data_IF_298358239693
#
_entry.id   IF_298358239693
#
_cell.length_a   1.000
_cell.length_b   1.000
_cell.length_c   1.000
_cell.angle_alpha   90.00
_cell.angle_beta   90.00
_cell.angle_gamma   90.00
#
_symmetry.space_group_name_H-M   'P 1'
#
loop_
_entity.id
_entity.type
_entity.pdbx_description
1 polymer ?
#
# COMPACT_ATOMS: atom_id res chain seq x y z
N UNK A 1 -68.02 -66.91 10.41
CA UNK A 1 -68.45 -66.07 11.16
C UNK A 1 -66.80 -64.93 11.23
N UNK A 2 -67.15 -63.58 11.19
CA UNK A 2 -65.89 -62.74 10.66
C UNK A 2 -65.27 -62.64 12.09
N UNK A 3 -64.10 -62.27 12.59
CA UNK A 3 -62.95 -61.81 13.35
C UNK A 3 -62.45 -61.17 12.81
N UNK A 4 -61.97 -59.62 12.72
CA UNK A 4 -61.05 -58.63 12.67
C UNK A 4 -59.70 -58.83 13.23
N UNK A 5 -59.04 -57.76 12.98
CA UNK A 5 -58.09 -56.95 13.41
C UNK A 5 -57.16 -57.81 13.65
N UNK A 6 -55.87 -58.20 12.60
CA UNK A 6 -54.07 -58.15 13.50
C UNK A 6 -53.64 -56.85 13.24
N UNK A 7 -53.09 -56.36 14.68
CA UNK A 7 -52.09 -55.52 15.01
C UNK A 7 -50.88 -55.27 14.02
N UNK A 8 -50.84 -53.92 13.88
CA UNK A 8 -49.77 -53.39 13.63
C UNK A 8 -48.39 -53.77 13.85
N UNK A 9 -47.53 -53.77 12.99
CA UNK A 9 -46.42 -54.59 12.83
C UNK A 9 -45.18 -53.78 13.79
N UNK A 10 -44.35 -54.09 14.75
CA UNK A 10 -43.07 -53.99 14.91
C UNK A 10 -41.92 -54.21 13.69
N UNK A 11 -40.95 -53.17 14.52
CA UNK A 11 -39.56 -53.29 13.79
C UNK A 11 -39.35 -52.48 12.89
N UNK A 12 -38.13 -51.74 12.88
CA UNK A 12 -37.04 -51.70 13.46
C UNK A 12 -35.75 -50.76 12.93
N UNK A 13 -34.61 -50.76 13.87
CA UNK A 13 -33.69 -50.25 13.42
C UNK A 13 -33.24 -49.04 12.78
N UNK A 14 -32.70 -47.56 12.36
CA UNK A 14 -32.09 -47.47 11.90
C UNK A 14 -31.87 -45.96 12.48
N UNK A 15 -30.71 -45.51 13.49
CA UNK A 15 -29.32 -45.40 13.50
C UNK A 15 -28.78 -44.24 12.30
N UNK A 16 -29.10 -43.22 13.70
CA UNK A 16 -27.64 -42.07 12.65
C UNK A 16 -27.45 -41.55 11.38
N UNK A 17 -28.21 -40.58 11.31
CA UNK A 17 -26.94 -39.63 10.14
C UNK A 17 -27.77 -37.99 10.35
N UNK A 18 -27.24 -37.78 11.37
CA UNK A 18 -27.35 -35.87 11.40
C UNK A 18 -26.32 -35.17 10.22
N UNK A 19 -27.12 -35.33 9.18
CA UNK A 19 -26.15 -34.42 8.16
C UNK A 19 -26.11 -32.86 8.58
N UNK A 20 -24.95 -32.61 9.74
CA UNK A 20 -24.73 -31.23 9.90
C UNK A 20 -23.90 -30.86 8.31
N UNK A 21 -24.55 -30.14 7.70
CA UNK A 21 -24.24 -29.63 6.28
C UNK A 21 -23.77 -27.86 7.29
N UNK A 22 -22.44 -28.16 7.30
CA UNK A 22 -21.42 -26.96 7.10
C UNK A 22 -21.24 -26.59 6.75
N UNK A 23 -22.04 -25.93 5.39
CA UNK A 23 -21.84 -24.91 3.98
C UNK A 23 -20.37 -23.69 4.91
N UNK A 24 -19.19 -24.52 5.18
CA UNK A 24 -18.19 -22.98 5.56
C UNK A 24 -18.17 -22.11 4.52
N UNK A 25 -19.10 -21.36 4.37
CA UNK A 25 -18.48 -19.72 3.81
C UNK A 25 -16.93 -19.59 3.73
N UNK A 26 -16.38 -20.18 2.64
CA UNK A 26 -14.98 -19.57 2.68
C UNK A 26 -15.27 -17.60 2.12
N UNK A 27 -14.91 -17.36 3.36
CA UNK A 27 -14.38 -15.86 3.16
C UNK A 27 -13.46 -16.02 2.58
N UNK A 28 -13.17 -16.04 1.46
CA UNK A 28 -11.93 -15.77 0.60
C UNK A 28 -11.65 -14.02 1.08
N UNK A 29 -10.98 -13.64 2.01
CA UNK A 29 -10.47 -12.61 2.32
C UNK A 29 -9.36 -12.21 0.57
N UNK A 30 -10.45 -11.17 0.08
CA UNK A 30 -10.01 -10.60 -0.90
C UNK A 30 -8.85 -9.09 -0.53
N UNK A 31 -7.56 -9.86 -0.54
CA UNK A 31 -6.69 -9.18 0.27
C UNK A 31 -6.52 -7.86 -1.30
N UNK A 32 -6.35 -6.51 -0.66
CA UNK A 32 -6.62 -5.63 -1.08
C UNK A 32 -5.73 -4.80 -1.64
N UNK A 33 -5.85 -4.54 -3.10
CA UNK A 33 -4.36 -3.78 -3.94
C UNK A 33 -4.41 -2.32 -2.89
N UNK A 34 -3.56 -1.64 -2.86
CA UNK A 34 -2.78 -0.94 -2.10
C UNK A 34 -2.99 0.33 -3.12
N UNK A 35 -3.67 1.94 -2.97
CA UNK A 35 -3.62 3.20 -3.41
C UNK A 35 -2.44 3.67 -3.11
N UNK A 36 -1.49 3.92 -4.08
CA UNK A 36 0.08 4.82 -3.35
C UNK A 36 -0.42 6.37 -3.89
N UNK A 37 -0.03 7.49 -3.36
CA UNK A 37 -0.05 8.60 -4.16
C UNK A 37 1.59 8.58 -3.48
N UNK A 38 2.49 8.83 -4.81
CA UNK A 38 4.00 9.15 -4.96
C UNK A 38 4.51 10.47 -4.99
N UNK A 39 4.82 11.60 -4.43
CA UNK A 39 5.16 12.42 -4.57
C UNK A 39 6.72 12.58 -4.64
N UNK A 40 7.74 13.08 -5.96
CA UNK A 40 8.60 13.56 -5.70
C UNK A 40 9.37 15.10 -5.71
N UNK A 41 10.23 15.29 -4.63
CA UNK A 41 10.08 16.25 -4.03
C UNK A 41 11.59 16.74 -4.32
N UNK A 42 12.02 18.15 -4.71
CA UNK A 42 13.33 18.73 -4.41
C UNK A 42 13.19 19.62 -3.48
N UNK A 43 14.85 19.28 -2.39
CA UNK A 43 14.85 20.83 -1.54
C UNK A 43 15.71 21.09 -1.55
N UNK A 44 15.65 22.62 -1.71
CA UNK A 44 17.05 23.75 -1.70
C UNK A 44 16.92 24.82 -0.73
N UNK A 45 17.80 25.83 -0.60
CA UNK A 45 17.78 26.80 0.31
C UNK A 45 17.66 27.79 -0.54
N UNK A 46 18.02 27.60 -2.26
CA UNK A 46 17.35 28.72 -3.27
C UNK A 46 16.04 29.01 -3.06
N UNK A 47 15.53 30.41 -3.59
CA UNK A 47 13.81 30.33 -3.50
C UNK A 47 13.57 30.09 -4.37
N UNK A 48 14.01 29.45 -5.65
CA UNK A 48 13.45 29.19 -6.77
C UNK A 48 14.25 27.79 -7.33
N UNK A 49 13.35 26.83 -8.11
CA UNK A 49 14.11 25.84 -8.69
C UNK A 49 14.60 26.22 -10.17
N UNK A 50 15.74 25.49 -10.65
CA UNK A 50 16.17 25.92 -12.49
C UNK A 50 15.34 25.03 -13.08
N UNK A 51 14.18 24.32 -12.99
CA UNK A 51 13.28 23.73 -13.59
C UNK A 51 11.94 25.08 -13.39
N UNK A 52 11.41 25.25 -14.15
CA UNK A 52 10.41 26.06 -14.35
C UNK A 52 9.20 25.53 -14.09
N UNK A 53 9.21 24.40 -14.56
CA UNK A 53 8.37 23.39 -14.33
C UNK A 53 8.22 22.49 -12.34
N UNK A 54 8.48 22.88 -11.20
CA UNK A 54 8.68 22.28 -10.15
C UNK A 54 7.85 23.19 -9.87
N UNK A 55 6.85 22.75 -8.83
CA UNK A 55 5.49 23.73 -8.33
C UNK A 55 5.98 23.82 -6.70
N UNK A 56 5.91 24.99 -6.33
CA UNK A 56 6.54 25.59 -4.91
C UNK A 56 5.37 24.31 -4.12
N UNK A 57 6.34 23.22 -3.18
CA UNK A 57 5.21 22.41 -2.01
C UNK A 57 4.65 23.22 -1.38
N UNK A 58 3.42 23.19 -0.70
CA UNK A 58 2.76 24.14 0.23
C UNK A 58 1.99 23.02 1.03
N UNK A 59 1.38 23.66 2.41
CA UNK A 59 0.62 23.34 2.94
C UNK A 59 1.60 22.23 4.05
N UNK A 60 0.89 21.41 4.39
CA UNK A 60 1.56 19.90 5.82
C UNK A 60 2.79 19.33 5.19
N UNK A 61 3.48 18.84 4.02
CA UNK A 61 4.25 18.38 3.60
C UNK A 61 5.41 18.81 3.47
N UNK A 62 5.12 20.24 3.14
CA UNK A 62 6.09 21.36 3.85
C UNK A 62 7.00 21.40 4.99
N UNK A 63 5.77 21.54 5.63
CA UNK A 63 5.83 21.88 6.83
C UNK A 63 6.43 20.68 7.37
N UNK A 64 6.51 19.54 7.13
CA UNK A 64 7.16 17.92 7.51
C UNK A 64 8.29 18.25 6.94
N UNK A 65 8.47 18.29 6.42
CA UNK A 65 10.12 18.62 5.95
C UNK A 65 10.71 19.64 5.93
N UNK A 66 10.44 20.85 6.31
CA UNK A 66 11.25 21.32 7.22
C UNK A 66 11.47 21.07 8.52
N UNK A 67 10.54 20.56 9.33
CA UNK A 67 10.76 20.34 10.76
C UNK A 67 12.14 19.26 11.26
N UNK A 68 12.33 18.12 9.63
CA UNK A 68 12.95 17.52 9.42
C UNK A 68 14.11 17.81 9.05
N UNK A 69 14.32 18.38 7.97
CA UNK A 69 15.30 18.22 7.52
C UNK A 69 15.64 19.91 7.27
N UNK A 70 17.23 20.31 6.86
CA UNK A 70 18.09 21.67 6.78
C UNK A 70 17.17 22.52 5.47
N UNK A 71 16.69 21.80 4.83
CA UNK A 71 16.30 22.85 3.44
C UNK A 71 15.11 23.85 3.76
N UNK A 72 15.09 24.95 3.14
CA UNK A 72 13.98 26.46 3.13
C UNK A 72 13.37 26.19 2.29
N UNK A 73 12.90 25.43 0.86
CA UNK A 73 12.46 25.69 -0.03
C UNK A 73 12.53 24.00 -0.63
N UNK A 74 11.15 23.76 -0.96
CA UNK A 74 10.56 22.33 -1.45
C UNK A 74 9.91 22.44 -2.56
N UNK A 75 10.05 21.66 -3.54
CA UNK A 75 9.38 21.85 -4.63
C UNK A 75 8.74 20.56 -5.04
N UNK A 76 7.73 20.29 -5.41
CA UNK A 76 6.98 19.18 -6.66
C UNK A 76 7.51 19.22 -7.81
N UNK A 77 7.96 18.59 -8.10
CA UNK A 77 9.12 17.54 -9.27
C UNK A 77 7.84 16.75 -9.90
N UNK A 78 7.20 15.77 -9.11
CA UNK A 78 6.22 14.91 -9.85
C UNK A 78 5.57 14.38 -8.89
N UNK A 79 4.06 14.26 -9.37
CA UNK A 79 3.26 13.68 -8.55
C UNK A 79 2.42 12.45 -9.20
N UNK A 80 2.58 10.98 -8.61
CA UNK A 80 2.18 9.60 -9.60
C UNK A 80 1.38 9.38 -8.19
N UNK A 81 -0.10 8.58 -9.01
CA UNK A 81 -0.80 7.53 -8.24
C UNK A 81 -0.65 6.40 -8.90
N UNK A 82 -0.30 5.37 -7.87
CA UNK A 82 -0.24 4.04 -8.55
C UNK A 82 -0.68 3.02 -7.42
N UNK A 83 -1.10 1.97 -8.26
CA UNK A 83 -1.36 0.54 -7.52
C UNK A 83 -1.05 -0.69 -7.36
N UNK A 84 -0.60 -0.60 -6.33
CA UNK A 84 0.11 -2.16 -6.29
C UNK A 84 -0.54 -3.02 -5.40
N UNK A 85 -0.45 -4.21 -6.40
CA UNK A 85 -0.68 -5.36 -6.54
C UNK A 85 -0.45 -5.77 -5.32
N UNK A 86 -1.66 -6.41 -4.19
CA UNK A 86 -1.84 -7.76 -3.43
C UNK A 86 -0.51 -8.71 -3.71
N UNK A 87 0.20 -8.95 -2.28
CA UNK A 87 1.29 -9.88 -1.76
C UNK A 87 2.21 -9.67 -3.80
N UNK A 88 2.34 -8.30 -4.05
CA UNK A 88 3.08 -7.95 -5.38
C UNK A 88 3.98 -6.92 -5.16
N UNK A 89 5.02 -7.10 -6.36
CA UNK A 89 5.96 -6.06 -6.30
C UNK A 89 5.48 -4.91 -7.66
N UNK A 90 5.67 -3.69 -7.20
CA UNK A 90 5.63 -3.30 -8.89
C UNK A 90 6.78 -2.00 -8.98
N UNK A 91 7.48 -1.80 -10.22
CA UNK A 91 8.57 -0.86 -10.18
C UNK A 91 8.00 0.10 -10.84
N UNK A 92 8.35 1.16 -10.16
CA UNK A 92 7.78 2.65 -11.10
C UNK A 92 8.43 3.75 -11.19
N UNK A 93 8.96 4.05 -12.19
CA UNK A 93 9.73 5.46 -12.95
C UNK A 93 9.20 6.39 -12.42
N UNK A 94 9.69 7.29 -11.40
CA UNK A 94 9.63 8.85 -10.70
C UNK A 94 9.73 9.96 -11.42
N UNK A 95 11.07 9.41 -11.65
CA UNK A 95 11.90 10.74 -12.76
C UNK A 95 13.07 9.58 -13.55
N UNK A 96 13.70 10.23 -14.28
CA UNK A 96 14.40 9.79 -16.02
C UNK A 96 15.86 9.11 -14.84
N UNK A 97 15.91 9.65 -13.31
CA UNK A 97 16.91 8.77 -12.76
C UNK A 97 16.74 8.60 -11.50
N UNK A 98 15.50 8.27 -11.53
CA UNK A 98 14.85 7.64 -10.30
C UNK A 98 13.68 7.00 -10.35
N UNK A 99 14.29 5.17 -9.99
CA UNK A 99 12.62 4.33 -10.20
C UNK A 99 12.58 3.81 -8.50
N UNK A 100 11.36 3.70 -8.15
CA UNK A 100 11.03 3.00 -7.00
C UNK A 100 10.60 1.53 -7.04
N UNK A 101 10.45 0.76 -6.14
CA UNK A 101 9.84 -0.60 -6.44
C UNK A 101 9.41 -1.20 -4.79
N UNK A 102 7.85 -1.21 -5.13
CA UNK A 102 7.43 -1.27 -3.97
C UNK A 102 6.80 -2.22 -3.91
N UNK A 103 7.01 -3.30 -2.78
CA UNK A 103 6.55 -4.43 -2.95
C UNK A 103 5.50 -4.89 -1.58
N UNK A 104 4.29 -5.48 -1.77
CA UNK A 104 3.18 -5.00 -0.38
C UNK A 104 3.50 -6.51 0.09
N UNK A 105 3.52 -6.50 1.34
CA UNK A 105 4.19 -7.33 2.40
C UNK A 105 3.10 -8.31 2.85
N UNK A 106 2.21 -7.64 3.97
CA UNK A 106 1.30 -8.13 4.64
C UNK A 106 0.25 -7.07 4.69
N UNK A 107 -1.06 -6.57 3.92
CA UNK A 107 -1.74 -5.49 4.83
C UNK A 107 -1.08 -4.43 4.23
N UNK A 108 -1.02 -3.28 4.46
CA UNK A 108 -0.76 -1.77 4.37
C UNK A 108 0.92 -2.05 4.96
N UNK A 109 1.34 -3.14 5.19
CA UNK A 109 2.96 -2.92 4.97
C UNK A 109 3.62 -3.15 3.74
N UNK A 110 4.88 -2.47 3.52
CA UNK A 110 5.24 -2.16 2.26
C UNK A 110 6.50 -2.21 2.10
N UNK A 111 7.68 -2.71 1.72
CA UNK A 111 8.86 -2.98 1.60
C UNK A 111 9.04 -1.82 0.16
N UNK A 112 9.87 -0.80 -0.16
CA UNK A 112 10.17 0.33 -0.94
C UNK A 112 11.78 0.60 -0.90
N UNK A 113 12.25 -0.28 -1.84
CA UNK A 113 13.49 -0.04 -3.12
C UNK A 113 13.38 1.44 -3.41
N UNK A 114 14.49 2.01 -3.65
CA UNK A 114 14.84 3.49 -4.29
C UNK A 114 15.79 3.12 -4.89
N UNK A 115 15.71 3.63 -6.22
CA UNK A 115 16.81 3.44 -6.84
C UNK A 115 17.36 4.54 -7.65
N UNK A 116 18.28 4.74 -7.34
CA UNK A 116 19.09 6.66 -8.09
C UNK A 116 19.73 5.76 -9.66
N UNK A 117 19.70 6.65 -10.60
CA UNK A 117 20.75 6.35 -11.56
C UNK A 117 20.87 4.83 -11.86
N UNK A 118 19.89 3.85 -11.88
CA UNK A 118 19.54 2.49 -11.33
C UNK A 118 19.99 1.70 -10.53
N UNK A 119 20.93 2.20 -9.70
CA UNK A 119 21.35 1.53 -8.34
C UNK A 119 20.55 1.69 -6.81
N UNK A 120 20.46 0.97 -6.46
CA UNK A 120 19.42 0.70 -5.10
C UNK A 120 20.42 1.72 -4.17
N UNK A 121 19.51 2.51 -3.86
CA UNK A 121 20.21 3.74 -2.58
C UNK A 121 19.55 3.44 -1.35
N UNK A 122 18.32 3.10 -1.18
CA UNK A 122 17.94 3.09 -0.25
C UNK A 122 17.22 1.65 0.05
N UNK A 123 16.66 0.81 0.88
CA UNK A 123 15.75 0.16 1.29
C UNK A 123 14.86 0.10 2.34
N UNK A 124 13.76 0.07 2.62
CA UNK A 124 12.66 0.87 3.66
C UNK A 124 11.51 -0.11 3.53
N UNK A 125 11.19 -0.76 5.21
CA UNK A 125 9.91 -1.14 5.44
C UNK A 125 9.41 -0.75 6.49
N UNK A 126 7.78 -0.62 5.73
CA UNK A 126 6.92 0.59 6.74
C UNK A 126 5.74 0.04 6.66
N UNK A 127 4.70 0.04 7.95
CA UNK A 127 3.71 0.33 7.79
C UNK A 127 2.98 1.46 7.34
N UNK A 128 1.92 1.26 6.12
CA UNK A 128 1.25 2.84 5.99
C UNK A 128 0.09 2.24 6.86
N UNK A 129 -0.26 4.10 7.39
CA UNK A 129 -1.82 3.88 7.63
C UNK A 129 -2.58 5.29 6.47
N UNK A 130 -3.62 5.12 6.00
CA UNK A 130 -4.15 6.27 5.74
C UNK A 130 -4.20 7.54 5.91
N UNK A 131 -4.14 8.47 5.08
CA UNK A 131 -3.54 9.72 5.41
C UNK A 131 -2.01 9.90 5.85
N UNK A 132 -1.02 8.82 6.27
CA UNK A 132 0.26 8.97 6.84
C UNK A 132 1.35 9.14 5.58
N UNK A 133 2.25 9.81 6.05
CA UNK A 133 3.07 9.91 4.85
C UNK A 133 4.49 9.08 5.22
N UNK A 134 5.09 9.11 4.46
CA UNK A 134 6.23 7.75 4.61
C UNK A 134 7.20 8.93 3.49
N UNK A 135 8.67 9.15 3.99
CA UNK A 135 9.66 9.74 3.32
C UNK A 135 10.52 8.75 3.41
N UNK A 136 11.04 8.88 2.15
CA UNK A 136 12.65 8.45 1.40
C UNK A 136 13.52 9.75 0.91
N UNK A 137 14.21 9.87 1.79
CA UNK A 137 15.49 10.60 1.73
C UNK A 137 16.35 9.93 0.17
N UNK A 138 16.85 10.47 -0.66
CA UNK A 138 17.72 10.33 -1.37
C UNK A 138 18.86 11.02 -1.26
N UNK A 139 20.18 11.31 -2.31
CA UNK A 139 21.03 11.33 -1.88
C UNK A 139 20.98 12.99 -1.61
N UNK A 140 22.11 13.95 -1.02
CA UNK A 140 22.02 15.37 -0.73
C UNK A 140 23.04 16.27 -1.28
N UNK A 141 23.71 15.75 -2.84
CA UNK A 141 24.78 16.60 -3.35
C UNK A 141 24.07 17.64 -4.11
N UNK A 142 24.94 18.47 -4.17
CA UNK A 142 25.30 20.05 -4.63
C UNK A 142 24.17 20.96 -3.66
N UNK A 143 24.42 21.11 -2.94
CA UNK A 143 23.48 21.69 -1.98
C UNK A 143 22.02 21.41 -1.71
N UNK A 144 21.28 20.64 -2.36
CA UNK A 144 20.19 20.12 -2.80
C UNK A 144 19.97 19.02 -2.23
N UNK A 145 18.80 18.42 -2.28
CA UNK A 145 18.31 16.92 -2.19
C UNK A 145 16.63 16.23 -2.49
N UNK A 146 17.14 14.95 -2.64
CA UNK A 146 15.73 14.61 -3.50
C UNK A 146 14.96 14.08 -2.29
N UNK A 147 13.59 13.95 -2.28
CA UNK A 147 12.92 13.16 -1.35
C UNK A 147 11.56 12.56 -2.04
N UNK A 148 11.65 11.14 -1.77
CA UNK A 148 10.40 10.76 -2.37
C UNK A 148 9.59 10.63 -1.01
N UNK A 149 7.76 11.02 -1.06
CA UNK A 149 6.96 10.99 -0.57
C UNK A 149 5.71 9.61 -0.73
N UNK A 150 5.24 8.93 -0.22
CA UNK A 150 4.69 8.37 -0.22
C UNK A 150 3.35 8.11 0.93
N UNK A 151 1.97 8.34 0.13
CA UNK A 151 0.70 8.82 1.10
C UNK A 151 0.07 7.20 0.85
N UNK A 152 -0.32 6.40 1.40
CA UNK A 152 -1.94 5.62 1.03
C UNK A 152 -3.38 6.49 1.06
N UNK A 153 -3.91 6.18 -0.06
CA UNK A 153 -4.73 7.18 -0.27
C UNK A 153 -5.91 6.11 -0.03
N UNK A 154 -6.19 4.74 -0.19
CA UNK A 154 -7.14 4.04 0.46
C UNK A 154 -6.66 2.58 0.22
N UNK A 155 -7.04 2.20 2.06
CA UNK A 155 -6.90 0.64 2.08
C UNK A 155 -8.18 0.17 1.92
N UNK A 156 -8.52 -0.72 1.09
CA UNK A 156 -9.53 -1.37 0.87
C UNK A 156 -10.09 -2.19 1.92
N UNK A 157 -10.65 -1.74 2.87
CA UNK A 157 -11.47 -2.74 4.15
C UNK A 157 -12.59 -3.50 3.49
#
# INVERSE_FOLDING_TARGET
MKKTGKVLGSGGWCRWLMVFALIGSLVTAQAAELKLEIVLIWGSNEAKSPDPKHKPLTGEMAKRLSKVFKWKHYFEVSKINETIPNRGSKKIRVSPKCDIEVTELEGASVEVKLYGEGKLINKSVKQLSKGEYFVLAGDDKDETAWFIMITLLEEKR
#
